data_IF_786433425314
#
_entry.id   IF_786433425314
#
_cell.length_a   1.000
_cell.length_b   1.000
_cell.length_c   1.000
_cell.angle_alpha   90.00
_cell.angle_beta   90.00
_cell.angle_gamma   90.00
#
_symmetry.space_group_name_H-M   'P 1'
#
loop_
_entity.id
_entity.type
_entity.pdbx_description
1 polymer ?
#
# COMPACT_ATOMS: atom_id res chain seq x y z
N UNK A 1 -7.51 5.52 4.53
CA UNK A 1 -8.67 4.18 4.59
C UNK A 1 -7.34 3.15 5.65
N UNK A 2 -7.00 3.08 6.73
CA UNK A 2 -6.38 1.71 6.86
C UNK A 2 -7.64 0.34 6.54
N UNK A 3 -6.92 -0.51 5.82
CA UNK A 3 -8.05 -1.47 5.51
C UNK A 3 -8.16 -2.22 6.43
N UNK A 4 -9.49 -2.49 6.38
CA UNK A 4 -9.99 -3.16 7.54
C UNK A 4 -9.55 -4.77 7.49
N UNK A 5 -8.88 -5.02 6.17
CA UNK A 5 -8.57 -6.21 6.40
C UNK A 5 -7.25 -6.49 7.01
N UNK A 6 -6.04 -5.14 7.22
CA UNK A 6 -5.32 -5.22 8.20
C UNK A 6 -5.35 -5.51 9.35
N UNK A 7 -6.36 -4.86 10.30
CA UNK A 7 -7.11 -5.50 11.32
C UNK A 7 -7.18 -6.54 11.91
N UNK A 8 -7.78 -7.24 11.04
CA UNK A 8 -8.43 -8.31 10.96
C UNK A 8 -7.34 -10.11 10.62
N UNK A 9 -6.07 -9.47 9.49
CA UNK A 9 -4.91 -10.16 9.49
C UNK A 9 -4.27 -10.00 10.86
N UNK A 10 -4.09 -8.87 11.58
CA UNK A 10 -3.25 -8.69 13.27
C UNK A 10 -4.20 -9.21 14.05
N UNK A 11 -5.38 -10.00 13.95
CA UNK A 11 -5.97 -10.57 15.18
C UNK A 11 -5.90 -12.14 14.35
N UNK A 12 -5.21 -12.65 13.07
CA UNK A 12 -5.48 -13.83 13.12
C UNK A 12 -4.16 -14.95 13.78
N UNK A 13 -4.33 -15.58 14.66
CA UNK A 13 -3.55 -16.58 15.25
C UNK A 13 -2.35 -17.35 14.39
N UNK A 14 -2.39 -17.75 13.37
CA UNK A 14 -1.15 -18.62 12.98
C UNK A 14 -1.06 -17.65 11.22
N UNK A 15 -0.35 -18.25 10.38
CA UNK A 15 0.13 -17.80 9.25
C UNK A 15 -1.06 -18.51 8.40
N UNK A 16 -1.47 -20.13 8.48
CA UNK A 16 -2.20 -20.65 7.56
C UNK A 16 -3.47 -19.78 7.61
N UNK A 17 -3.81 -19.21 9.33
CA UNK A 17 -4.98 -18.49 8.82
C UNK A 17 -5.57 -17.39 8.13
N UNK A 18 -4.18 -16.56 8.04
CA UNK A 18 -3.72 -15.09 7.44
C UNK A 18 -3.91 -15.76 5.85
N UNK A 19 -3.08 -17.11 5.30
CA UNK A 19 -3.30 -16.98 4.02
C UNK A 19 -5.09 -17.38 3.61
N UNK A 20 -5.44 -18.09 4.31
CA UNK A 20 -6.95 -18.38 4.47
C UNK A 20 -7.54 -17.44 3.78
N UNK A 21 -7.60 -16.37 5.09
CA UNK A 21 -8.41 -14.89 4.93
C UNK A 21 -8.13 -14.16 3.90
N UNK A 22 -6.82 -13.88 3.47
CA UNK A 22 -5.95 -12.75 2.55
C UNK A 22 -7.22 -13.64 0.90
N UNK A 23 -6.79 -15.11 0.80
CA UNK A 23 -7.29 -15.40 -0.10
C UNK A 23 -8.98 -15.76 -0.36
N UNK A 24 -9.49 -15.67 0.27
CA UNK A 24 -11.28 -15.20 0.64
C UNK A 24 -11.45 -13.97 0.38
N UNK A 25 -10.46 -13.19 0.57
CA UNK A 25 -10.96 -11.36 0.89
C UNK A 25 -10.73 -11.55 -0.63
N UNK A 26 -9.62 -12.44 -1.30
CA UNK A 26 -9.62 -11.63 -2.87
C UNK A 26 -10.40 -12.32 -4.04
N UNK A 27 -10.85 -13.52 -3.44
CA UNK A 27 -11.64 -14.12 -3.97
C UNK A 27 -13.40 -13.01 -3.88
N UNK A 28 -13.45 -13.05 -3.16
CA UNK A 28 -14.95 -12.25 -3.13
C UNK A 28 -14.57 -11.08 -2.69
N UNK A 29 -13.65 -10.17 -2.82
CA UNK A 29 -13.69 -8.71 -3.72
C UNK A 29 -13.46 -8.61 -5.22
N UNK A 30 -13.07 -9.41 -5.90
CA UNK A 30 -13.04 -9.83 -7.38
C UNK A 30 -14.07 -10.55 -7.91
N UNK A 31 -14.78 -10.95 -7.17
CA UNK A 31 -16.36 -12.14 -7.78
C UNK A 31 -17.47 -12.17 -7.51
N UNK A 32 -17.71 -11.37 -6.43
CA UNK A 32 -19.24 -11.51 -5.31
C UNK A 32 -19.31 -10.26 -4.80
N UNK A 33 -18.85 -9.51 -4.24
CA UNK A 33 -19.40 -7.75 -3.80
C UNK A 33 -19.35 -6.83 -4.62
N UNK A 34 -20.60 -6.63 -5.52
CA UNK A 34 -20.76 -5.15 -5.87
C UNK A 34 -20.69 -4.29 -4.73
N UNK A 35 -19.50 -2.65 -4.66
CA UNK A 35 -19.17 -2.33 -3.46
C UNK A 35 -20.97 -1.96 -3.19
N UNK A 36 -21.76 -1.94 -2.59
CA UNK A 36 -22.88 -1.60 -1.28
C UNK A 36 -21.86 -0.68 -0.31
N UNK A 37 -22.56 0.35 -0.28
CA UNK A 37 -22.54 1.38 0.53
C UNK A 37 -23.10 0.62 2.54
N UNK A 38 -22.80 1.52 3.23
CA UNK A 38 -22.42 0.83 4.97
C UNK A 38 -24.03 1.20 5.45
N UNK A 39 -25.28 1.44 4.15
CA UNK A 39 -26.44 2.10 4.80
C UNK A 39 -27.19 1.07 5.56
N UNK A 40 -27.20 0.00 5.96
CA UNK A 40 -28.12 -1.11 6.18
C UNK A 40 -27.76 -1.54 7.76
N UNK A 41 -27.15 -1.01 8.44
CA UNK A 41 -27.00 -1.44 9.87
C UNK A 41 -27.94 -0.60 10.66
N UNK A 42 -28.21 -1.37 11.96
CA UNK A 42 -29.21 -0.86 13.20
C UNK A 42 -28.25 0.36 13.73
N UNK A 43 -28.56 1.15 14.76
CA UNK A 43 -27.97 1.47 15.61
C UNK A 43 -27.01 0.87 16.93
N UNK A 44 -27.41 -0.16 16.93
CA UNK A 44 -26.18 -0.97 17.98
C UNK A 44 -25.47 -1.82 17.10
N UNK A 45 -25.56 -2.55 16.13
CA UNK A 45 -24.55 -2.77 15.27
C UNK A 45 -23.67 -2.30 14.41
N UNK A 46 -23.99 -0.45 14.68
CA UNK A 46 -23.01 0.75 14.07
C UNK A 46 -22.69 0.89 15.47
N UNK A 47 -23.13 1.11 16.42
CA UNK A 47 -22.15 0.92 17.55
C UNK A 47 -21.18 0.26 17.79
N UNK A 48 -21.10 -0.88 17.77
CA UNK A 48 -20.58 -1.98 18.14
C UNK A 48 -19.29 -2.33 17.62
N UNK A 49 -19.32 -1.73 15.86
CA UNK A 49 -18.44 -1.52 14.50
C UNK A 49 -17.34 -0.30 15.40
N UNK A 50 -18.28 0.61 15.58
CA UNK A 50 -17.07 1.94 15.92
C UNK A 50 -16.16 1.45 17.27
N UNK A 51 -16.71 0.83 18.23
CA UNK A 51 -15.90 0.44 19.51
C UNK A 51 -14.94 -0.51 19.39
N UNK A 52 -15.67 -1.65 18.72
CA UNK A 52 -14.57 -2.71 18.52
C UNK A 52 -13.73 -2.73 16.84
N UNK A 53 -14.03 -2.11 16.26
CA UNK A 53 -13.78 -2.64 14.60
C UNK A 53 -13.91 -3.54 13.85
N UNK A 54 -15.22 -4.92 14.50
CA UNK A 54 -15.53 -5.54 14.05
C UNK A 54 -16.66 -5.94 13.52
N UNK A 55 -17.17 -6.02 11.96
CA UNK A 55 -18.37 -6.00 11.43
C UNK A 55 -19.07 -7.19 12.28
N UNK A 56 -20.55 -7.62 12.29
CA UNK A 56 -21.00 -8.26 12.92
C UNK A 56 -21.42 -9.70 11.75
N UNK A 57 -20.61 -10.15 11.30
CA UNK A 57 -21.09 -11.35 10.39
C UNK A 57 -19.84 -12.80 11.43
N UNK A 58 -20.70 -13.60 11.60
CA UNK A 58 -19.73 -14.64 12.42
C UNK A 58 -18.51 -15.09 11.76
N UNK A 59 -18.49 -14.87 10.72
CA UNK A 59 -17.55 -15.76 9.30
C UNK A 59 -17.07 -14.51 8.32
N UNK A 60 -15.48 -14.10 8.84
CA UNK A 60 -14.91 -13.10 8.02
C UNK A 60 -14.18 -13.52 6.96
N UNK A 61 -14.24 -13.83 5.83
CA UNK A 61 -13.70 -14.55 4.44
C UNK A 61 -13.14 -15.85 4.90
N UNK A 62 -13.75 -16.81 5.71
CA UNK A 62 -14.32 -17.84 5.93
C UNK A 62 -13.38 -18.26 6.89
N UNK A 63 -12.74 -17.13 8.02
CA UNK A 63 -12.19 -17.43 9.25
C UNK A 63 -13.36 -17.34 10.57
N UNK A 64 -13.80 -17.98 11.15
CA UNK A 64 -14.92 -17.51 12.40
C UNK A 64 -14.58 -16.56 12.94
N UNK A 65 -15.68 -15.91 13.62
CA UNK A 65 -14.62 -14.60 14.49
C UNK A 65 -14.59 -15.05 15.76
N UNK A 66 -15.23 -16.04 16.36
CA UNK A 66 -14.50 -17.05 17.64
C UNK A 66 -12.75 -17.74 17.56
N UNK A 67 -12.58 -18.03 16.25
CA UNK A 67 -10.91 -17.97 16.17
C UNK A 67 -9.72 -17.07 16.08
N UNK A 68 -10.36 -15.39 15.88
CA UNK A 68 -9.93 -14.54 16.42
C UNK A 68 -9.02 -14.06 17.35
N UNK A 69 -8.17 -13.82 17.66
CA UNK A 69 -7.83 -12.94 19.24
C UNK A 69 -8.65 -11.73 19.30
N UNK A 70 -8.62 -11.89 20.67
CA UNK A 70 -9.59 -10.58 21.28
C UNK A 70 -8.80 -9.45 21.01
N UNK A 71 -9.51 -7.93 21.44
CA UNK A 71 -8.97 -6.74 21.09
C UNK A 71 -7.74 -6.40 22.38
N UNK A 72 -8.39 -6.95 23.46
CA UNK A 72 -7.25 -7.01 25.08
C UNK A 72 -6.34 -7.79 24.24
N UNK A 73 -6.51 -8.65 24.22
CA UNK A 73 -5.08 -9.87 23.68
C UNK A 73 -3.91 -8.82 22.57
N UNK A 74 -4.47 -8.53 21.74
CA UNK A 74 -4.08 -7.69 20.56
C UNK A 74 -3.20 -6.77 21.00
N UNK A 75 -3.59 -5.33 22.39
CA UNK A 75 -3.45 -4.56 23.15
C UNK A 75 -2.11 -4.93 23.62
N UNK A 76 -2.38 -5.68 24.75
CA UNK A 76 -1.07 -6.60 24.98
C UNK A 76 -0.27 -7.01 24.42
N UNK A 77 -0.04 -7.60 22.95
CA UNK A 77 0.71 -8.27 22.15
C UNK A 77 1.47 -6.97 21.66
N UNK A 78 0.76 -6.00 21.45
CA UNK A 78 1.35 -4.73 21.04
C UNK A 78 2.61 -4.04 21.88
N UNK A 79 1.89 -4.26 23.11
CA UNK A 79 2.85 -3.18 23.88
C UNK A 79 3.52 -4.37 24.64
N UNK A 80 3.86 -5.49 24.41
CA UNK A 80 4.95 -6.12 24.88
C UNK A 80 6.08 -6.39 23.24
N UNK A 81 5.50 -6.13 22.31
CA UNK A 81 6.20 -5.54 20.96
C UNK A 81 6.83 -4.31 21.03
N UNK A 82 6.26 -3.36 21.36
CA UNK A 82 6.98 -1.98 21.92
C UNK A 82 7.60 -2.08 22.83
N UNK A 83 7.40 -2.70 24.37
CA UNK A 83 8.56 -2.50 25.20
C UNK A 83 9.93 -3.36 24.62
N UNK A 84 9.71 -4.51 24.14
CA UNK A 84 10.84 -4.99 23.41
C UNK A 84 11.82 -4.58 22.45
N UNK A 85 10.95 -3.45 21.52
CA UNK A 85 11.57 -2.41 20.99
C UNK A 85 12.55 -1.54 21.57
N UNK A 86 11.63 -0.61 22.88
CA UNK A 86 12.23 0.13 23.64
C UNK A 86 13.26 -0.81 23.99
N UNK A 87 13.38 -1.74 24.50
CA UNK A 87 14.70 -2.63 25.17
C UNK A 87 16.07 -3.09 24.33
N UNK A 88 15.62 -3.26 23.04
CA UNK A 88 16.74 -3.15 22.05
C UNK A 88 17.25 -2.10 21.60
N UNK A 89 16.78 -1.01 21.71
CA UNK A 89 16.85 0.49 21.55
C UNK A 89 17.86 0.61 22.85
N UNK A 90 17.54 0.35 23.97
CA UNK A 90 18.25 0.66 24.91
C UNK A 90 19.59 0.00 25.04
N UNK A 91 19.40 -1.38 24.50
CA UNK A 91 20.96 -2.32 24.50
C UNK A 91 21.97 -1.65 23.70
N UNK A 92 21.32 -1.11 22.42
CA UNK A 92 22.20 -0.68 21.38
C UNK A 92 22.76 0.89 21.81
N UNK A 93 21.55 1.62 22.44
CA UNK A 93 22.32 3.12 23.07
C UNK A 93 23.57 2.37 24.20
N UNK A 94 23.56 1.59 24.91
CA UNK A 94 24.87 1.05 26.02
C UNK A 94 25.92 0.51 24.96
N UNK A 95 25.56 -0.50 24.20
CA UNK A 95 26.97 -0.49 23.23
C UNK A 95 27.21 0.46 22.59
N UNK A 96 26.53 1.95 22.65
CA UNK A 96 26.95 2.66 21.58
C UNK A 96 27.72 4.15 22.35
N UNK A 97 27.51 4.05 23.68
CA UNK A 97 28.67 4.70 24.60
C UNK A 97 30.19 3.89 24.46
N UNK A 98 30.20 2.60 24.36
CA UNK A 98 31.54 1.83 24.09
C UNK A 98 32.05 1.99 22.55
N UNK A 99 31.33 2.36 21.85
CA UNK A 99 31.24 3.23 20.27
C UNK A 99 31.61 4.27 20.35
N UNK A 100 31.23 5.45 21.18
CA UNK A 100 32.13 6.77 21.54
C UNK A 100 33.13 6.50 21.96
N UNK A 101 34.10 6.01 22.91
CA UNK A 101 35.11 5.99 23.15
C UNK A 101 35.88 4.96 22.07
N UNK A 102 35.63 4.09 21.02
CA UNK A 102 35.93 3.79 20.04
C UNK A 102 36.32 4.83 18.80
N UNK A 103 35.03 5.45 19.15
CA UNK A 103 35.05 6.77 17.73
C UNK A 103 36.46 7.51 17.84
N UNK A 104 36.45 7.80 19.26
CA UNK A 104 37.22 9.06 19.72
C UNK A 104 38.92 8.32 19.24
N UNK A 105 39.50 7.17 19.29
CA UNK A 105 40.60 6.57 18.68
C UNK A 105 40.53 6.45 17.30
N UNK A 106 40.00 6.80 16.62
CA UNK A 106 40.14 6.54 14.85
C UNK A 106 41.04 7.73 14.43
N UNK A 107 42.04 6.92 13.45
CA UNK A 107 42.64 7.67 12.83
C UNK A 107 42.02 8.21 12.06
N UNK A 108 42.24 10.32 11.85
CA UNK A 108 41.65 11.02 11.21
C UNK A 108 41.30 10.47 9.35
N UNK A 109 42.82 10.00 8.48
CA UNK A 109 42.17 9.33 7.36
C UNK A 109 41.12 8.07 7.44
N UNK A 110 41.34 7.13 8.45
CA UNK A 110 40.28 6.45 8.54
C UNK A 110 38.93 7.20 8.39
N UNK A 111 38.64 7.70 8.59
CA UNK A 111 37.14 8.30 9.29
C UNK A 111 37.35 8.95 7.91
N UNK A 112 37.72 9.91 7.39
CA UNK A 112 38.03 10.50 5.89
C UNK A 112 37.23 9.37 4.66
N UNK A 113 37.98 8.09 5.01
CA UNK A 113 37.47 7.16 3.76
C UNK A 113 36.61 6.84 3.84
N UNK A 114 35.66 6.44 4.93
CA UNK A 114 34.82 5.70 5.71
C UNK A 114 33.59 6.54 5.05
N UNK A 115 33.94 8.47 5.11
CA UNK A 115 32.67 9.49 5.25
C UNK A 115 32.59 9.55 3.39
N UNK A 116 33.71 9.23 2.82
CA UNK A 116 33.92 9.30 1.20
C UNK A 116 33.09 8.33 1.11
N UNK A 117 33.23 6.95 1.56
CA UNK A 117 32.24 5.89 0.98
C UNK A 117 30.89 5.85 1.19
N UNK A 118 30.63 6.61 2.22
CA UNK A 118 29.08 7.27 2.70
C UNK A 118 28.69 7.85 1.60
N UNK A 119 29.22 8.84 1.67
CA UNK A 119 29.13 10.16 0.49
C UNK A 119 29.14 9.42 -1.10
N UNK A 120 29.59 8.66 -1.06
CA UNK A 120 29.57 8.36 -2.67
C UNK A 120 28.62 7.09 -3.40
N UNK A 121 28.07 6.30 -1.75
CA UNK A 121 26.89 5.93 -1.78
C UNK A 121 25.62 6.71 -1.87
N UNK A 122 25.75 7.69 -0.83
CA UNK A 122 24.34 8.76 -0.82
C UNK A 122 23.96 8.86 -2.78
N UNK A 123 25.65 9.60 -3.32
CA UNK A 123 25.39 10.00 -4.07
C UNK A 123 25.00 9.15 -5.76
N UNK A 124 25.24 7.72 -5.61
CA UNK A 124 25.07 6.74 -5.98
C UNK A 124 23.40 6.17 -6.33
N UNK A 125 22.81 6.34 -5.01
CA UNK A 125 21.54 6.23 -4.83
C UNK A 125 20.64 7.26 -5.36
N UNK A 126 20.92 7.95 -4.67
CA UNK A 126 20.36 9.46 -5.90
C UNK A 126 20.76 9.57 -7.21
N UNK A 127 21.34 8.70 -7.55
CA UNK A 127 21.77 9.07 -9.35
C UNK A 127 20.39 8.38 -9.64
N UNK A 128 20.45 6.58 -9.11
CA UNK A 128 19.67 5.72 -9.53
C UNK A 128 18.15 6.53 -9.26
N UNK A 129 17.98 6.75 -8.50
CA UNK A 129 16.49 7.60 -8.36
C UNK A 129 16.31 8.76 -9.27
N UNK A 130 17.33 9.35 -9.66
CA UNK A 130 17.14 10.43 -10.67
C UNK A 130 16.69 9.56 -12.23
N UNK A 131 17.24 8.19 -12.75
CA UNK A 131 17.32 7.44 -13.72
C UNK A 131 15.88 6.78 -13.56
N UNK A 132 15.40 6.50 -12.39
CA UNK A 132 14.26 5.84 -12.33
C UNK A 132 12.99 6.55 -12.54
N UNK A 133 13.60 7.92 -11.86
CA UNK A 133 11.78 9.04 -12.32
C UNK A 133 12.27 9.99 -13.41
N UNK A 134 12.82 10.35 -14.59
CA UNK A 134 13.52 10.24 -15.80
C UNK A 134 12.34 9.59 -16.51
N UNK A 135 12.77 7.90 -16.17
CA UNK A 135 11.92 7.22 -16.77
C UNK A 135 10.76 7.08 -16.27
N UNK A 136 10.20 7.20 -15.67
CA UNK A 136 8.43 7.67 -15.28
C UNK A 136 8.28 8.91 -15.96
N UNK A 137 8.97 10.13 -16.14
CA UNK A 137 8.95 11.00 -17.00
C UNK A 137 8.39 10.85 -18.20
N UNK A 138 9.47 9.92 -18.78
CA UNK A 138 9.47 9.91 -20.34
C UNK A 138 8.15 9.23 -20.49
N UNK A 139 7.39 8.07 -19.67
CA UNK A 139 6.13 7.26 -20.00
C UNK A 139 5.40 8.18 -19.29
N UNK A 140 5.14 9.13 -19.18
CA UNK A 140 3.93 10.19 -18.74
C UNK A 140 3.91 10.95 -19.91
N UNK A 141 5.23 11.42 -20.61
CA UNK A 141 5.38 11.98 -21.62
C UNK A 141 4.79 11.12 -23.09
N UNK A 142 5.00 10.06 -23.33
CA UNK A 142 4.34 9.46 -24.23
C UNK A 142 2.57 9.20 -23.83
N UNK A 143 2.15 8.93 -22.55
CA UNK A 143 0.97 8.64 -22.26
C UNK A 143 0.77 9.60 -22.75
N UNK A 144 0.63 11.37 -22.29
CA UNK A 144 0.47 12.72 -22.75
C UNK A 144 0.43 12.81 -24.43
N UNK A 145 1.26 12.82 -24.69
CA UNK A 145 1.22 12.16 -26.40
C UNK A 145 0.17 11.25 -26.98
N UNK A 146 -0.40 10.42 -25.87
CA UNK A 146 -1.38 9.37 -26.66
C UNK A 146 -2.56 10.41 -26.31
N UNK A 147 -2.69 11.03 -25.10
CA UNK A 147 -3.86 11.47 -25.22
C UNK A 147 -4.49 13.07 -26.02
N UNK A 148 -3.16 13.58 -26.37
CA UNK A 148 -3.36 14.78 -27.77
C UNK A 148 -3.73 13.61 -28.86
N UNK A 149 -3.34 12.48 -29.20
CA UNK A 149 -3.64 11.66 -30.11
C UNK A 149 -5.35 11.68 -30.12
N UNK A 150 -5.59 10.99 -29.22
CA UNK A 150 -7.24 10.39 -28.80
C UNK A 150 -8.05 12.17 -29.04
N UNK A 151 -7.61 13.05 -27.86
CA UNK A 151 -8.30 14.60 -28.42
C UNK A 151 -8.28 14.97 -30.11
N UNK A 152 -7.14 14.81 -30.47
CA UNK A 152 -7.37 15.11 -32.09
C UNK A 152 -8.28 13.72 -32.92
N UNK A 153 -8.53 12.60 -32.62
CA UNK A 153 -9.51 11.66 -32.90
C UNK A 153 -11.15 12.29 -33.05
N UNK A 154 -10.95 12.85 -30.94
CA UNK A 154 -12.92 13.38 -30.76
C UNK A 154 -13.16 14.52 -31.31
N UNK A 155 -11.80 15.30 -31.82
CA UNK A 155 -12.29 16.64 -32.45
C UNK A 155 -12.75 16.75 -33.98
N UNK A 156 -12.12 15.39 -34.48
CA UNK A 156 -13.15 14.60 -36.04
C UNK A 156 -14.23 13.68 -36.08
N UNK A 157 -14.25 12.99 -34.91
CA UNK A 157 -15.45 11.98 -35.06
C UNK A 157 -16.70 12.64 -35.05
N UNK A 158 -17.62 12.10 -35.97
CA UNK A 158 -18.97 12.39 -36.56
C UNK A 158 -19.83 12.57 -34.71
N UNK A 159 -20.73 12.68 -34.63
CA UNK A 159 -21.86 13.39 -33.52
C UNK A 159 -22.06 11.63 -33.21
N UNK A 160 -22.78 10.47 -33.80
CA UNK A 160 -22.96 9.27 -33.74
C UNK A 160 -21.87 8.83 -33.26
N UNK A 161 -20.57 8.95 -33.94
CA UNK A 161 -19.52 8.13 -32.79
C UNK A 161 -19.09 8.89 -31.55
N UNK A 162 -19.50 10.08 -31.20
CA UNK A 162 -19.14 10.62 -30.21
C UNK A 162 -20.56 10.21 -29.32
N UNK A 163 -21.69 10.23 -29.65
CA UNK A 163 -23.09 9.30 -28.80
C UNK A 163 -22.36 7.79 -28.51
N UNK A 164 -22.25 7.28 -29.19
CA UNK A 164 -21.58 5.71 -28.74
C UNK A 164 -20.29 5.50 -27.88
N UNK A 165 -19.40 7.08 -27.67
CA UNK A 165 -19.04 6.93 -26.98
C UNK A 165 -19.14 7.11 -25.58
N UNK A 166 -20.35 7.30 -25.45
CA UNK A 166 -21.20 7.81 -23.74
C UNK A 166 -20.69 5.94 -22.93
N UNK A 167 -20.58 5.23 -23.62
CA UNK A 167 -20.83 3.68 -22.72
C UNK A 167 -19.28 3.27 -23.04
N UNK A 168 -18.92 3.25 -22.06
CA UNK A 168 -17.31 2.81 -22.00
C UNK A 168 -16.44 2.10 -22.52
N UNK A 169 -17.70 0.75 -22.57
CA UNK A 169 -17.11 -0.37 -23.69
C UNK A 169 -16.81 -0.38 -25.14
N UNK A 170 -17.27 0.49 -25.55
CA UNK A 170 -17.51 0.57 -26.88
C UNK A 170 -15.75 2.16 -27.11
N UNK A 171 -15.21 2.26 -25.95
CA UNK A 171 -13.73 2.90 -26.11
C UNK A 171 -12.85 1.50 -26.41
N UNK A 172 -12.81 0.40 -26.53
CA UNK A 172 -11.95 -0.73 -26.76
C UNK A 172 -12.09 -0.51 -28.38
N UNK A 173 -13.14 -0.46 -29.22
CA UNK A 173 -12.96 -0.26 -30.55
C UNK A 173 -12.25 0.95 -31.53
N UNK A 174 -11.58 1.66 -30.46
CA UNK A 174 -11.01 2.65 -30.91
C UNK A 174 -9.71 2.77 -30.36
N UNK A 175 -8.58 2.19 -30.95
CA UNK A 175 -7.19 2.06 -30.60
C UNK A 175 -6.54 3.90 -30.28
N UNK A 176 -6.98 4.75 -30.74
CA UNK A 176 -7.10 6.16 -30.31
C UNK A 176 -6.94 6.46 -28.25
N UNK A 177 -8.20 5.57 -28.18
CA UNK A 177 -8.64 5.71 -26.97
C UNK A 177 -7.79 4.99 -25.76
N UNK A 178 -6.89 3.91 -26.29
CA UNK A 178 -6.21 3.00 -25.77
C UNK A 178 -5.53 3.11 -24.51
N UNK A 179 -5.09 4.61 -24.33
CA UNK A 179 -4.76 5.25 -23.11
C UNK A 179 -5.11 5.18 -21.91
N UNK A 180 -6.83 4.45 -22.29
CA UNK A 180 -7.45 4.99 -20.88
C UNK A 180 -7.09 3.50 -19.57
N UNK A 181 -6.70 2.56 -20.17
CA UNK A 181 -5.78 1.70 -20.03
C UNK A 181 -4.49 1.67 -19.14
N UNK A 182 -3.71 2.66 -19.74
CA UNK A 182 -2.50 3.00 -19.06
C UNK A 182 -2.67 4.08 -18.08
N UNK A 183 -3.79 5.33 -17.95
CA UNK A 183 -4.26 6.42 -17.13
C UNK A 183 -4.11 5.65 -15.64
N UNK A 184 -4.77 4.19 -15.86
CA UNK A 184 -5.42 3.13 -14.46
C UNK A 184 -4.36 3.46 -13.82
N UNK A 185 -3.28 2.90 -14.17
CA UNK A 185 -1.77 2.72 -13.32
C UNK A 185 -1.26 3.81 -12.84
N UNK A 186 -1.75 4.66 -12.94
CA UNK A 186 -0.78 6.06 -12.39
C UNK A 186 -1.33 6.57 -10.98
N UNK A 187 -2.80 6.33 -10.82
CA UNK A 187 -3.73 6.46 -9.33
C UNK A 187 -3.50 5.02 -8.38
#
# INVERSE_FOLDING_TARGET
MKSILNELVEKCPNFDTVETMIKNFMEQYNTVIPQYDLAGQTPEEYYRYITEGIYQTDVYFGVSAKELITQEELESRREQARAERARRRSKQNESGESSYEYKSEQHPFKVVQKDQKVILARINKLQRLIDENTKEVEKLDTLLADTNTALKFLTKASDSVIKSLYYPRNWQNYPELSYVNRTGAIY
#
